data_IF_013439423773
#
_entry.id   IF_013439423773
#
_cell.length_a   1.000
_cell.length_b   1.000
_cell.length_c   1.000
_cell.angle_alpha   90.00
_cell.angle_beta   90.00
_cell.angle_gamma   90.00
#
_symmetry.space_group_name_H-M   'P 1'
#
loop_
_entity.id
_entity.type
_entity.pdbx_description
1 polymer ?
#
# COMPACT_ATOMS: atom_id res chain seq x y z
N UNK A 1 48.61 -34.29 5.01
CA UNK A 1 47.72 -33.79 4.52
C UNK A 1 46.64 -33.54 4.11
N UNK A 2 45.91 -32.70 5.41
CA UNK A 2 44.62 -32.45 5.21
C UNK A 2 44.41 -30.87 4.36
N UNK A 3 43.68 -30.38 4.10
CA UNK A 3 43.00 -28.78 3.96
C UNK A 3 43.63 -27.96 2.52
N UNK A 4 43.26 -28.37 1.63
CA UNK A 4 43.51 -27.44 0.21
C UNK A 4 42.60 -27.91 -0.68
N UNK A 5 41.48 -28.22 -0.10
CA UNK A 5 40.22 -28.99 -1.70
C UNK A 5 38.68 -27.76 -0.49
N UNK A 6 39.10 -27.06 0.13
CA UNK A 6 37.45 -26.07 0.07
C UNK A 6 38.02 -24.97 0.23
N UNK A 7 38.79 -24.15 -0.91
CA UNK A 7 38.73 -22.82 -1.52
C UNK A 7 37.89 -22.36 -2.13
N UNK A 8 37.58 -23.52 -3.44
CA UNK A 8 37.19 -23.08 -4.94
C UNK A 8 35.85 -23.37 -5.05
N UNK A 9 34.98 -23.39 -3.73
CA UNK A 9 33.38 -23.41 -3.78
C UNK A 9 32.96 -22.50 -3.04
N UNK A 10 33.49 -21.30 -2.74
CA UNK A 10 33.51 -20.18 -1.30
C UNK A 10 32.90 -18.91 -2.41
N UNK A 11 33.73 -18.36 -3.13
CA UNK A 11 33.33 -17.53 -3.83
C UNK A 11 32.74 -17.07 -5.47
N UNK A 12 31.42 -17.90 -5.39
CA UNK A 12 30.33 -17.91 -5.89
C UNK A 12 29.06 -16.90 -4.94
N UNK A 13 29.36 -17.01 -3.54
CA UNK A 13 28.79 -16.89 -3.02
C UNK A 13 28.28 -15.01 -3.23
N UNK A 14 27.05 -14.58 -3.60
CA UNK A 14 26.62 -12.96 -3.08
C UNK A 14 27.69 -11.94 -4.26
N UNK A 15 27.11 -12.58 -5.86
CA UNK A 15 26.78 -11.54 -6.36
C UNK A 15 25.46 -11.39 -5.99
N UNK A 16 25.25 -10.56 -5.20
CA UNK A 16 23.83 -9.44 -4.85
C UNK A 16 23.27 -8.77 -6.05
N UNK A 17 22.57 -8.99 -7.14
CA UNK A 17 22.21 -8.30 -8.03
C UNK A 17 21.04 -8.14 -7.73
N UNK A 18 20.70 -6.72 -7.61
CA UNK A 18 19.81 -5.99 -7.97
C UNK A 18 19.46 -6.56 -9.04
N UNK A 19 18.51 -7.38 -9.15
CA UNK A 19 18.14 -7.20 -10.91
C UNK A 19 17.38 -6.34 -11.40
N UNK A 20 18.10 -5.47 -12.33
CA UNK A 20 17.87 -4.23 -13.01
C UNK A 20 16.62 -4.86 -13.95
N UNK A 21 15.10 -4.61 -13.81
CA UNK A 21 14.81 -5.23 -14.80
C UNK A 21 13.47 -4.06 -15.49
N UNK A 22 13.99 -4.64 -17.34
CA UNK A 22 13.29 -3.30 -18.04
C UNK A 22 12.04 -2.72 -17.34
N UNK A 23 11.85 -1.66 -17.87
CA UNK A 23 10.24 -0.93 -17.79
C UNK A 23 9.44 -1.69 -19.06
N UNK A 24 8.68 -2.21 -18.87
CA UNK A 24 7.43 -2.32 -19.62
C UNK A 24 6.67 -1.46 -20.08
N UNK A 25 5.80 -1.50 -21.32
CA UNK A 25 4.85 -0.32 -21.58
C UNK A 25 3.56 -0.47 -21.28
N UNK A 26 3.15 -1.68 -20.80
CA UNK A 26 2.13 -1.52 -19.65
C UNK A 26 2.19 -1.77 -18.15
N UNK A 27 2.89 -0.82 -17.73
CA UNK A 27 3.62 -0.77 -16.56
C UNK A 27 2.55 0.43 -15.68
N UNK A 28 2.58 1.51 -16.41
CA UNK A 28 1.67 2.56 -15.85
C UNK A 28 1.33 3.45 -17.32
N UNK A 29 -0.06 4.08 -16.50
CA UNK A 29 -0.47 4.99 -17.61
C UNK A 29 -0.12 6.72 -17.08
N UNK A 30 0.28 7.26 -17.75
CA UNK A 30 0.91 8.90 -18.15
C UNK A 30 0.10 9.98 -18.82
N UNK A 31 -0.96 9.81 -18.15
CA UNK A 31 -2.05 10.89 -18.15
C UNK A 31 -1.28 12.79 -17.73
N UNK A 32 -0.56 13.09 -17.19
CA UNK A 32 -0.53 14.50 -17.63
C UNK A 32 0.95 14.44 -17.26
N UNK A 33 2.05 15.96 -18.05
CA UNK A 33 3.68 15.60 -17.77
C UNK A 33 4.34 15.42 -16.79
N UNK A 34 3.61 15.92 -15.52
CA UNK A 34 4.20 15.71 -13.73
C UNK A 34 3.74 13.92 -13.67
N UNK A 35 3.10 13.00 -14.28
CA UNK A 35 3.63 11.80 -13.91
C UNK A 35 4.61 10.80 -14.44
N UNK A 36 5.38 11.65 -15.47
CA UNK A 36 6.82 11.44 -15.60
C UNK A 36 7.80 11.45 -14.25
N UNK A 37 6.96 12.65 -13.89
CA UNK A 37 8.31 12.98 -12.35
C UNK A 37 8.33 11.80 -11.60
N UNK A 38 9.98 11.26 -11.25
CA UNK A 38 10.06 10.01 -10.65
C UNK A 38 10.13 9.00 -11.03
N UNK A 39 9.68 9.11 -12.27
CA UNK A 39 9.62 7.40 -12.88
C UNK A 39 11.40 7.13 -13.60
N UNK A 40 11.69 6.06 -13.87
CA UNK A 40 12.78 5.65 -14.19
C UNK A 40 12.92 4.89 -15.17
N UNK A 41 13.00 5.10 -16.45
CA UNK A 41 12.91 4.30 -17.84
C UNK A 41 13.98 3.60 -17.78
N UNK A 42 13.84 2.22 -18.40
CA UNK A 42 14.78 1.85 -18.36
C UNK A 42 14.52 0.19 -19.95
N UNK A 43 15.13 0.95 -20.42
CA UNK A 43 14.70 0.26 -21.98
C UNK A 43 15.41 -1.22 -22.14
N UNK A 44 14.66 -1.70 -23.25
CA UNK A 44 15.07 -2.79 -23.71
C UNK A 44 16.45 -2.87 -25.13
N UNK A 45 15.72 -2.06 -26.09
CA UNK A 45 16.52 -1.71 -27.26
C UNK A 45 16.45 -0.48 -27.54
N UNK A 46 17.86 -0.09 -28.56
CA UNK A 46 18.18 1.08 -28.94
C UNK A 46 18.36 1.08 -30.17
N UNK A 47 18.17 2.27 -30.79
CA UNK A 47 18.29 2.53 -32.40
C UNK A 47 18.62 4.17 -32.06
N UNK A 48 19.76 3.73 -33.94
CA UNK A 48 20.68 4.92 -33.94
C UNK A 48 19.41 5.41 -35.33
N UNK A 49 19.19 6.67 -35.82
CA UNK A 49 18.62 6.85 -36.90
C UNK A 49 19.69 7.49 -37.75
N UNK A 50 19.14 5.92 -38.45
CA UNK A 50 20.12 5.75 -40.18
C UNK A 50 21.05 4.26 -40.12
N UNK A 51 20.99 3.98 -39.11
CA UNK A 51 21.42 2.68 -38.59
C UNK A 51 20.10 1.62 -39.07
N UNK A 52 20.07 0.54 -39.60
CA UNK A 52 19.12 -0.17 -39.60
C UNK A 52 19.16 -1.43 -38.83
N UNK A 53 20.11 -1.90 -37.85
CA UNK A 53 20.29 -3.10 -37.39
C UNK A 53 19.58 -2.87 -35.65
N UNK A 54 18.79 -2.64 -35.10
CA UNK A 54 18.96 -1.86 -33.80
C UNK A 54 19.26 -2.90 -32.49
N UNK A 55 19.88 -1.96 -31.78
CA UNK A 55 20.85 -3.15 -30.60
C UNK A 55 19.85 -3.06 -29.25
N UNK A 56 20.16 -4.44 -28.60
CA UNK A 56 19.27 -4.87 -27.71
C UNK A 56 20.14 -4.85 -26.81
N UNK A 57 19.86 -4.32 -25.28
CA UNK A 57 20.23 -3.68 -24.30
C UNK A 57 19.91 -4.93 -22.62
N UNK A 58 21.08 -4.86 -22.15
CA UNK A 58 20.94 -5.43 -21.29
C UNK A 58 20.28 -4.39 -20.08
N UNK A 59 19.49 -4.87 -19.03
CA UNK A 59 18.41 -4.55 -18.29
C UNK A 59 19.32 -3.78 -17.31
N UNK A 60 19.17 -2.35 -17.17
CA UNK A 60 19.44 -1.13 -16.44
C UNK A 60 20.79 -0.66 -17.25
N UNK A 61 21.57 -1.29 -17.96
CA UNK A 61 22.58 -0.47 -18.78
C UNK A 61 22.22 0.75 -19.19
N UNK A 62 21.06 1.11 -19.84
CA UNK A 62 20.53 2.27 -19.50
C UNK A 62 19.39 2.47 -18.77
N UNK A 63 19.31 4.30 -18.75
CA UNK A 63 18.22 4.34 -17.93
C UNK A 63 18.06 5.75 -17.65
N UNK A 64 16.55 6.42 -17.61
CA UNK A 64 16.52 7.40 -18.04
C UNK A 64 15.09 8.10 -16.73
N UNK A 65 15.94 8.13 -15.93
CA UNK A 65 15.32 8.95 -14.26
C UNK A 65 14.88 10.04 -13.86
N UNK A 66 13.73 10.41 -14.35
CA UNK A 66 13.03 11.87 -14.44
C UNK A 66 12.97 12.36 -12.88
N UNK A 67 12.90 14.05 -12.81
CA UNK A 67 12.63 14.47 -11.62
C UNK A 67 12.25 15.78 -11.94
N UNK A 68 11.10 16.93 -11.21
CA UNK A 68 10.78 18.17 -11.38
C UNK A 68 11.76 18.96 -11.87
N UNK A 69 12.97 19.04 -12.07
CA UNK A 69 13.98 19.86 -12.49
C UNK A 69 15.49 19.39 -13.29
N UNK A 70 15.72 18.03 -13.25
CA UNK A 70 16.63 16.89 -13.74
C UNK A 70 16.45 16.31 -14.56
N UNK A 71 17.33 15.85 -15.18
CA UNK A 71 16.81 14.29 -16.40
C UNK A 71 18.57 13.19 -15.82
N UNK A 72 17.82 12.49 -15.59
CA UNK A 72 19.38 11.55 -15.03
C UNK A 72 19.60 10.20 -16.04
N UNK A 73 20.45 10.39 -16.47
CA UNK A 73 20.64 9.19 -17.75
C UNK A 73 22.19 8.54 -17.88
N UNK A 74 21.53 7.53 -17.46
CA UNK A 74 22.58 6.19 -17.35
C UNK A 74 23.02 5.72 -18.72
N UNK A 75 24.10 4.87 -18.79
CA UNK A 75 24.16 4.80 -20.62
C UNK A 75 25.76 4.68 -20.44
N UNK A 76 26.38 4.43 -21.78
CA UNK A 76 27.67 5.16 -22.53
C UNK A 76 28.12 6.08 -22.01
N UNK A 77 29.17 6.66 -21.92
CA UNK A 77 30.01 7.61 -21.61
C UNK A 77 29.53 8.76 -22.59
N UNK A 78 28.99 9.08 -24.14
CA UNK A 78 28.75 9.76 -24.79
C UNK A 78 27.64 10.38 -24.40
N UNK A 79 26.22 9.56 -23.98
CA UNK A 79 25.25 9.84 -23.61
C UNK A 79 25.24 10.16 -21.88
N UNK A 80 26.01 9.07 -21.11
CA UNK A 80 25.46 9.44 -19.58
C UNK A 80 25.71 10.95 -18.89
N UNK A 81 24.85 11.33 -17.94
CA UNK A 81 25.08 12.43 -17.76
C UNK A 81 23.66 13.06 -17.19
N UNK A 82 24.14 14.06 -16.05
CA UNK A 82 22.73 15.04 -15.66
C UNK A 82 22.67 16.50 -16.04
N UNK A 83 21.48 16.30 -16.92
CA UNK A 83 20.78 17.03 -17.63
C UNK A 83 19.22 18.17 -16.75
N UNK A 84 19.61 19.68 -17.36
CA UNK A 84 18.50 20.36 -16.14
C UNK A 84 17.49 20.63 -17.54
N UNK A 85 16.23 20.12 -17.00
CA UNK A 85 15.35 20.53 -17.49
C UNK A 85 14.39 21.95 -17.14
N UNK A 86 14.42 22.34 -18.52
CA UNK A 86 13.91 24.04 -17.98
C UNK A 86 12.48 23.72 -18.19
N UNK A 87 11.63 22.47 -18.95
CA UNK A 87 10.27 22.67 -19.57
C UNK A 87 9.94 21.23 -19.73
N UNK A 88 8.72 20.36 -18.98
CA UNK A 88 7.94 19.65 -19.47
C UNK A 88 7.22 19.70 -20.25
N UNK A 89 6.51 19.88 -21.85
CA UNK A 89 5.30 19.77 -22.30
C UNK A 89 4.37 18.81 -23.23
N UNK A 90 3.30 18.56 -22.94
CA UNK A 90 2.42 17.90 -23.81
C UNK A 90 3.18 17.91 -25.64
N UNK A 91 2.42 17.19 -25.84
CA UNK A 91 2.53 16.87 -27.31
C UNK A 91 1.41 15.95 -28.56
N UNK A 92 1.80 16.19 -29.68
CA UNK A 92 0.78 15.21 -30.43
C UNK A 92 1.15 13.58 -30.33
N UNK A 93 2.43 13.61 -29.67
CA UNK A 93 3.28 11.95 -29.31
C UNK A 93 3.02 11.40 -28.23
N UNK A 94 2.55 12.36 -27.12
CA UNK A 94 3.23 12.25 -25.46
C UNK A 94 3.71 13.21 -25.69
N UNK A 95 5.09 13.29 -24.59
CA UNK A 95 5.54 14.58 -23.92
C UNK A 95 7.13 14.77 -24.58
N UNK A 96 7.60 16.22 -24.30
CA UNK A 96 8.93 16.40 -24.61
C UNK A 96 9.50 17.38 -23.50
N UNK A 97 10.41 16.88 -22.96
CA UNK A 97 11.42 17.91 -21.95
C UNK A 97 12.23 18.20 -22.68
N UNK A 98 12.46 19.52 -22.19
CA UNK A 98 13.68 20.45 -22.90
C UNK A 98 14.95 20.82 -22.38
N UNK A 99 15.43 20.61 -22.86
CA UNK A 99 17.25 19.90 -21.64
C UNK A 99 18.13 21.07 -21.96
N UNK A 100 18.99 21.63 -20.68
CA UNK A 100 19.71 22.49 -20.92
C UNK A 100 21.13 21.68 -20.41
N UNK A 101 22.41 22.24 -21.19
CA UNK A 101 23.75 21.81 -20.37
C UNK A 101 24.25 22.67 -19.44
N UNK A 102 24.62 22.82 -18.01
CA UNK A 102 24.21 23.18 -17.25
C UNK A 102 25.83 24.05 -17.16
N UNK A 103 26.41 23.54 -18.23
CA UNK A 103 27.54 24.11 -18.51
C UNK A 103 27.98 25.15 -19.90
N UNK A 104 26.99 25.00 -20.25
CA UNK A 104 26.50 25.84 -21.52
C UNK A 104 24.98 25.86 -21.92
N UNK A 105 24.09 26.98 -21.48
CA UNK A 105 22.80 26.99 -22.01
C UNK A 105 22.41 26.97 -23.12
N UNK A 106 23.41 27.79 -24.07
CA UNK A 106 22.62 27.73 -25.22
C UNK A 106 23.17 26.52 -26.35
N UNK A 107 22.99 25.33 -25.70
CA UNK A 107 23.18 24.37 -26.43
C UNK A 107 21.88 23.28 -25.39
N UNK A 108 20.93 23.13 -26.61
CA UNK A 108 19.54 22.20 -25.66
C UNK A 108 19.37 20.93 -27.04
N UNK A 109 19.41 20.32 -25.48
CA UNK A 109 19.12 19.21 -25.61
C UNK A 109 17.59 18.71 -25.93
N UNK A 110 16.99 17.46 -25.88
CA UNK A 110 15.65 17.14 -25.04
C UNK A 110 15.62 15.21 -25.06
N UNK A 111 14.27 15.28 -24.30
CA UNK A 111 14.44 13.74 -24.53
C UNK A 111 12.55 14.10 -24.63
N UNK A 112 12.31 13.01 -25.60
CA UNK A 112 10.66 12.86 -26.00
C UNK A 112 10.41 11.72 -25.39
N UNK A 113 9.25 11.44 -25.00
CA UNK A 113 8.54 10.34 -24.46
C UNK A 113 7.30 10.33 -25.66
N UNK A 114 7.47 9.20 -25.96
CA UNK A 114 6.52 8.46 -26.69
C UNK A 114 5.72 7.78 -25.91
N UNK A 115 4.18 8.05 -26.70
CA UNK A 115 3.21 7.70 -25.90
C UNK A 115 2.45 6.75 -26.77
N UNK A 116 1.63 6.09 -26.79
CA UNK A 116 0.38 5.32 -27.35
C UNK A 116 -1.23 5.62 -27.04
N UNK A 117 -1.55 5.01 -28.10
CA UNK A 117 -3.40 5.57 -27.55
C UNK A 117 -4.31 5.20 -26.50
N UNK A 118 -2.91 4.74 -25.52
CA UNK A 118 -3.21 4.47 -23.82
C UNK A 118 -2.80 5.42 -23.32
N UNK A 119 -2.16 6.27 -23.55
CA UNK A 119 -1.20 6.96 -23.13
C UNK A 119 0.20 6.13 -21.65
N UNK A 120 0.34 5.16 -22.29
CA UNK A 120 1.46 4.27 -21.86
C UNK A 120 2.85 4.47 -22.71
N UNK A 121 3.88 4.54 -22.27
CA UNK A 121 5.28 5.13 -23.21
C UNK A 121 5.81 3.43 -23.54
N UNK A 122 5.70 3.92 -25.52
CA UNK A 122 6.85 2.79 -26.16
C UNK A 122 7.61 2.93 -26.16
N UNK A 123 8.31 4.11 -26.60
CA UNK A 123 9.31 4.85 -26.15
C UNK A 123 9.91 5.93 -25.96
N UNK A 124 11.22 6.53 -25.85
CA UNK A 124 11.63 7.87 -24.85
C UNK A 124 13.05 7.76 -26.32
N UNK A 125 12.97 9.32 -26.90
CA UNK A 125 14.20 9.66 -27.72
C UNK A 125 14.93 10.92 -27.24
N UNK A 126 16.11 10.54 -27.09
CA UNK A 126 16.87 11.52 -26.64
C UNK A 126 17.75 12.15 -27.52
N UNK A 127 18.04 13.53 -26.94
CA UNK A 127 18.76 14.02 -27.82
C UNK A 127 19.89 15.04 -26.70
N UNK A 128 20.92 14.56 -26.58
CA UNK A 128 22.26 15.57 -25.65
C UNK A 128 22.36 16.61 -26.07
N UNK A 129 22.31 16.94 -27.48
CA UNK A 129 22.79 18.05 -27.65
C UNK A 129 22.23 19.21 -29.00
N UNK A 130 22.47 19.84 -28.97
CA UNK A 130 21.38 20.26 -30.29
C UNK A 130 22.34 20.17 -31.63
N UNK A 131 23.39 20.05 -31.53
CA UNK A 131 24.30 18.73 -32.74
C UNK A 131 24.14 17.56 -32.79
N UNK A 132 23.98 16.60 -31.57
CA UNK A 132 23.72 15.92 -31.67
C UNK A 132 23.44 14.98 -32.74
N UNK A 133 23.07 13.87 -32.76
CA UNK A 133 21.88 13.02 -33.49
C UNK A 133 20.75 12.92 -32.23
N UNK A 134 19.62 12.21 -32.63
CA UNK A 134 18.98 12.06 -31.61
C UNK A 134 19.16 10.53 -31.78
N UNK A 135 18.30 9.56 -30.33
CA UNK A 135 18.88 8.39 -29.91
C UNK A 135 17.27 7.51 -29.80
N UNK A 136 16.92 6.35 -30.35
CA UNK A 136 15.17 6.44 -29.89
C UNK A 136 15.96 4.91 -28.93
N UNK A 137 15.15 4.92 -28.26
CA UNK A 137 15.01 3.83 -26.70
C UNK A 137 13.70 3.04 -26.48
N UNK A 138 13.67 1.98 -26.69
CA UNK A 138 12.47 1.44 -26.87
C UNK A 138 12.23 0.75 -25.60
N UNK A 139 10.78 0.53 -25.00
CA UNK A 139 10.26 -0.58 -23.62
C UNK A 139 9.75 -1.42 -24.21
N UNK A 140 9.72 -2.93 -24.01
CA UNK A 140 9.38 -4.07 -24.30
C UNK A 140 7.66 -4.39 -23.81
N UNK A 141 7.18 -5.11 -24.79
CA UNK A 141 6.20 -5.99 -24.31
C UNK A 141 6.49 -6.96 -22.65
N UNK A 142 5.49 -6.57 -21.46
CA UNK A 142 5.74 -7.62 -20.76
C UNK A 142 5.38 -8.77 -20.86
N UNK A 143 6.51 -9.85 -20.88
CA UNK A 143 5.86 -11.26 -21.26
C UNK A 143 4.83 -12.00 -20.34
N UNK A 144 3.96 -12.49 -21.44
CA UNK A 144 3.08 -13.21 -21.27
C UNK A 144 2.41 -14.02 -19.85
N UNK A 145 3.89 -14.83 -19.64
CA UNK A 145 3.88 -15.31 -17.92
C UNK A 145 4.03 -14.43 -17.12
N UNK A 146 4.67 -13.61 -17.28
CA UNK A 146 4.67 -12.38 -16.00
C UNK A 146 3.52 -11.73 -16.24
N UNK A 147 3.05 -10.76 -16.98
CA UNK A 147 1.71 -10.67 -17.38
C UNK A 147 0.23 -11.41 -16.22
N UNK A 148 0.41 -12.79 -16.51
CA UNK A 148 -0.63 -13.52 -16.18
C UNK A 148 0.04 -14.21 -14.55
N UNK A 149 1.10 -13.58 -14.42
CA UNK A 149 1.77 -13.69 -12.68
C UNK A 149 0.86 -12.68 -11.93
N UNK A 150 1.29 -11.32 -12.57
CA UNK A 150 1.03 -10.10 -11.88
C UNK A 150 -0.58 -9.85 -11.75
N UNK A 151 -1.78 -9.79 -13.34
CA UNK A 151 -2.78 -9.99 -13.36
C UNK A 151 -3.58 -10.89 -12.22
N UNK A 152 -2.51 -11.92 -11.63
CA UNK A 152 -3.02 -13.22 -9.89
C UNK A 152 -2.82 -12.43 -9.11
N UNK A 153 -1.88 -11.27 -9.13
CA UNK A 153 -1.35 -11.00 -7.27
C UNK A 153 -1.85 -9.59 -6.88
N UNK A 154 -1.71 -8.44 -7.68
CA UNK A 154 -1.99 -7.25 -7.99
C UNK A 154 -3.51 -6.88 -8.09
N UNK A 155 -3.84 -6.23 -7.35
CA UNK A 155 -4.77 -5.80 -8.05
C UNK A 155 -4.81 -5.14 -9.03
N UNK A 156 -5.95 -5.20 -10.02
CA UNK A 156 -6.18 -4.16 -11.22
C UNK A 156 -7.47 -3.32 -10.76
N UNK A 157 -7.20 -2.07 -11.77
CA UNK A 157 -8.10 -1.29 -11.68
C UNK A 157 -9.77 -1.59 -12.29
N UNK A 158 -10.73 -1.08 -11.05
CA UNK A 158 -12.14 -1.79 -11.34
C UNK A 158 -12.11 -3.10 -10.69
N UNK A 159 -11.40 -4.00 -9.69
CA UNK A 159 -11.86 -5.09 -9.21
C UNK A 159 -12.40 -5.00 -8.12
N UNK A 160 -12.11 -3.71 -6.85
CA UNK A 160 -12.47 -3.43 -5.80
C UNK A 160 -13.15 -2.92 -5.62
N UNK A 161 -14.69 -2.83 -5.43
CA UNK A 161 -16.07 -1.48 -5.77
C UNK A 161 -15.69 -1.60 -4.41
N UNK A 162 -16.37 -0.08 -3.58
CA UNK A 162 -16.89 0.89 -2.41
C UNK A 162 -17.61 1.39 -2.56
N UNK A 163 -18.89 0.64 -2.50
CA UNK A 163 -20.06 1.00 -2.72
C UNK A 163 -20.47 2.14 -1.58
N UNK A 164 -20.47 1.54 -0.31
CA UNK A 164 -20.53 2.31 0.90
C UNK A 164 -19.29 1.92 1.35
N UNK A 165 -19.29 2.60 2.97
CA UNK A 165 -17.83 2.49 3.94
C UNK A 165 -17.62 1.69 4.60
N UNK A 166 -18.62 0.65 4.71
CA UNK A 166 -19.29 -0.52 5.77
C UNK A 166 -18.79 -1.89 4.32
N UNK A 167 -18.47 -1.76 3.08
CA UNK A 167 -18.17 -2.11 2.12
C UNK A 167 -16.47 -2.37 2.32
N UNK A 168 -16.10 -1.77 2.25
CA UNK A 168 -14.59 -1.46 2.83
C UNK A 168 -14.13 -2.47 4.03
N UNK A 169 -14.57 -3.06 4.46
CA UNK A 169 -14.35 -4.30 5.74
C UNK A 169 -14.53 -5.46 5.16
N UNK A 170 -12.86 -6.21 5.70
CA UNK A 170 -12.35 -7.47 4.80
C UNK A 170 -11.88 -7.17 3.30
N UNK A 171 -11.82 -6.02 3.11
CA UNK A 171 -11.01 -6.05 1.60
C UNK A 171 -9.85 -5.63 1.52
N UNK A 172 -8.72 -5.94 1.01
CA UNK A 172 -7.86 -5.80 0.44
C UNK A 172 -7.22 -5.95 -0.35
N UNK A 173 -6.12 -4.53 -0.60
CA UNK A 173 -5.41 -3.83 -1.88
C UNK A 173 -3.89 -4.68 -1.67
N UNK A 174 -3.15 -5.02 -3.04
CA UNK A 174 -2.09 -5.47 -3.52
C UNK A 174 -1.90 -4.21 -4.80
N UNK A 175 -1.07 -3.65 -4.24
CA UNK A 175 -0.56 -1.93 -5.03
C UNK A 175 0.31 -2.60 -5.88
N UNK A 176 0.36 -2.13 -7.31
CA UNK A 176 1.51 -2.26 -8.43
C UNK A 176 2.43 -1.24 -8.07
N UNK A 177 2.80 0.14 -8.03
CA UNK A 177 3.27 0.77 -7.61
C UNK A 177 3.23 1.83 -6.42
N UNK A 178 4.51 2.09 -5.87
CA UNK A 178 4.00 3.33 -4.99
C UNK A 178 5.03 4.60 -5.43
N UNK A 179 4.43 5.69 -5.38
CA UNK A 179 4.56 7.03 -5.35
C UNK A 179 5.26 8.10 -3.99
N UNK A 180 6.62 7.97 -3.84
CA UNK A 180 7.02 8.75 -2.55
C UNK A 180 6.70 10.83 -3.05
N UNK A 181 5.21 11.09 -2.19
CA UNK A 181 5.21 12.37 -2.77
C UNK A 181 6.55 13.45 -2.51
N UNK A 182 6.67 12.78 -1.19
CA UNK A 182 8.22 13.94 -0.76
C UNK A 182 9.03 13.98 -1.65
N UNK A 183 9.48 13.08 -1.82
CA UNK A 183 10.96 12.70 -2.70
C UNK A 183 10.53 12.76 -4.20
N UNK A 184 9.24 12.68 -4.44
CA UNK A 184 8.74 12.31 -6.33
C UNK A 184 9.89 11.17 -6.42
N UNK A 185 9.92 9.98 -5.90
CA UNK A 185 10.12 9.24 -6.70
C UNK A 185 9.13 7.70 -6.84
N UNK A 186 9.14 6.87 -7.82
CA UNK A 186 8.36 5.83 -8.09
C UNK A 186 8.79 4.62 -8.32
N UNK A 187 8.59 3.50 -7.40
CA UNK A 187 9.14 2.12 -7.48
C UNK A 187 7.66 1.36 -7.72
N UNK A 188 8.23 0.54 -8.74
CA UNK A 188 7.31 -0.91 -9.19
C UNK A 188 7.06 -1.54 -7.83
N UNK A 189 6.62 -2.26 -7.59
CA UNK A 189 6.54 -3.10 -6.39
C UNK A 189 6.04 -4.92 -7.08
N UNK A 190 7.14 -5.77 -6.45
CA UNK A 190 6.92 -7.09 -6.72
C UNK A 190 6.30 -8.19 -6.25
N UNK A 191 5.95 -9.28 -6.24
CA UNK A 191 5.57 -9.83 -5.38
C UNK A 191 6.79 -10.21 -4.20
N UNK A 192 8.21 -10.49 -4.33
CA UNK A 192 9.19 -10.22 -3.46
C UNK A 192 8.99 -9.47 -2.53
N UNK A 193 8.30 -7.96 -2.69
CA UNK A 193 8.36 -7.30 -1.82
C UNK A 193 7.19 -7.41 -0.53
N UNK A 194 6.09 -8.35 -1.05
CA UNK A 194 4.88 -8.64 -0.37
C UNK A 194 4.14 -8.17 0.43
N UNK A 195 4.24 -6.33 -0.72
CA UNK A 195 3.14 -5.17 -0.05
C UNK A 195 1.54 -5.85 -0.08
N UNK A 196 1.24 -4.99 0.92
CA UNK A 196 -0.56 -5.20 0.99
C UNK A 196 -1.01 -4.31 2.00
N UNK A 197 -2.44 -3.97 1.40
CA UNK A 197 -2.82 -2.63 2.39
C UNK A 197 -4.36 -4.00 2.48
N UNK A 198 -5.02 -4.36 4.27
CA UNK A 198 -5.93 -4.46 4.59
C UNK A 198 -7.17 -3.98 5.27
N UNK A 199 -8.32 -3.72 5.21
CA UNK A 199 -9.12 -2.78 5.86
C UNK A 199 -10.11 -4.28 6.88
N UNK A 200 -9.66 -4.22 8.19
CA UNK A 200 -9.91 -5.22 8.87
C UNK A 200 -11.31 -4.57 10.28
N UNK A 201 -12.60 -5.77 10.28
CA UNK A 201 -13.20 -5.42 11.60
C UNK A 201 -12.81 -6.63 12.49
N UNK A 202 -12.49 -5.58 13.99
CA UNK A 202 -12.22 -6.85 14.91
C UNK A 202 -13.47 -6.85 15.67
N UNK A 203 -13.84 -7.93 15.93
CA UNK A 203 -15.29 -8.19 17.36
C UNK A 203 -14.66 -8.47 18.37
N UNK A 204 -14.98 -7.60 19.36
CA UNK A 204 -14.59 -8.02 20.54
C UNK A 204 -15.64 -8.36 21.31
N UNK A 205 -15.93 -9.10 21.81
CA UNK A 205 -17.04 -10.02 23.23
C UNK A 205 -16.40 -10.01 24.70
N UNK A 206 -17.32 -9.04 25.23
CA UNK A 206 -16.81 -9.54 26.79
C UNK A 206 -18.01 -9.91 27.61
N UNK A 207 -18.14 -10.59 28.52
CA UNK A 207 -19.01 -11.42 29.29
C UNK A 207 -18.85 -10.58 30.41
N UNK A 208 -20.04 -10.10 30.91
CA UNK A 208 -20.43 -9.09 32.04
C UNK A 208 -21.58 -10.17 32.62
N UNK A 209 -20.17 -11.09 33.82
CA UNK A 209 -20.65 -11.55 35.51
C UNK A 209 -21.14 -10.57 36.19
N UNK A 210 -22.67 -11.60 36.52
CA UNK A 210 -23.44 -10.61 37.20
C UNK A 210 -23.20 -10.95 39.11
N UNK A 211 -22.30 -8.86 38.98
CA UNK A 211 -22.13 -9.54 40.45
C UNK A 211 -23.19 -9.65 41.76
N UNK A 212 -22.89 -10.22 42.53
CA UNK A 212 -23.91 -11.24 43.38
C UNK A 212 -23.77 -9.56 44.70
N UNK A 213 -24.84 -9.15 44.79
CA UNK A 213 -24.92 -8.36 45.68
C UNK A 213 -24.75 -9.14 47.53
N UNK A 214 -23.62 -8.46 48.06
CA UNK A 214 -23.43 -8.81 48.82
C UNK A 214 -24.05 -8.08 50.40
N UNK A 215 -24.19 -8.51 50.99
CA UNK A 215 -25.52 -7.83 51.40
C UNK A 215 -24.55 -7.31 52.82
N UNK A 216 -24.34 -6.29 52.89
CA UNK A 216 -23.69 -5.66 53.97
C UNK A 216 -24.06 -5.05 55.17
N UNK A 217 -24.42 -6.49 56.41
CA UNK A 217 -24.05 -6.11 57.48
C UNK A 217 -23.65 -4.80 58.27
N UNK A 218 -24.33 -3.89 58.39
CA UNK A 218 -23.67 -3.13 59.27
C UNK A 218 -22.85 -3.40 60.92
N UNK A 219 -21.61 -3.51 61.44
CA UNK A 219 -20.42 -3.42 61.90
C UNK A 219 -20.02 -1.89 62.61
N UNK A 220 -20.11 -1.62 64.02
CA UNK A 220 -19.83 0.10 64.31
C UNK A 220 -17.80 0.08 64.53
N UNK A 221 -17.55 1.00 64.57
CA UNK A 221 -16.17 1.75 64.45
C UNK A 221 -15.35 1.16 65.67
N UNK A 222 -14.00 1.18 65.47
CA UNK A 222 -13.08 1.60 66.27
C UNK A 222 -11.59 1.72 65.48
N UNK A 223 -11.06 2.91 66.33
CA UNK A 223 -9.74 3.15 65.72
C UNK A 223 -8.34 3.42 66.49
N UNK A 224 -7.02 2.77 65.74
CA UNK A 224 -6.12 3.40 66.01
C UNK A 224 -4.68 3.08 64.60
N UNK A 225 -3.84 3.58 64.15
CA UNK A 225 -2.82 3.90 64.94
C UNK A 225 -1.95 2.90 65.35
N UNK A 226 -0.43 2.31 64.74
CA UNK A 226 0.40 3.40 63.16
C UNK A 226 1.55 3.17 63.24
N UNK A 227 2.13 3.38 62.02
CA UNK A 227 3.88 3.57 61.81
C UNK A 227 4.89 2.33 62.16
N UNK A 228 5.27 2.49 61.14
CA UNK A 228 6.87 2.29 60.65
C UNK A 228 7.21 0.72 60.82
N UNK A 229 8.71 0.29 60.82
CA UNK A 229 9.26 0.31 59.59
C UNK A 229 9.76 -1.56 59.00
N UNK A 230 10.83 -1.69 58.08
CA UNK A 230 11.72 -1.22 56.91
C UNK A 230 11.89 -2.25 55.87
N UNK A 231 12.90 -2.38 54.85
CA UNK A 231 13.47 -2.81 54.15
C UNK A 231 13.16 -3.90 53.23
N UNK A 232 13.83 -4.37 52.26
CA UNK A 232 14.38 -3.85 50.88
C UNK A 232 15.19 -4.51 49.79
N UNK A 233 14.82 -4.06 48.57
CA UNK A 233 15.49 -4.64 47.57
C UNK A 233 14.75 -5.21 46.58
N UNK A 234 14.84 -5.76 45.43
CA UNK A 234 15.82 -5.62 44.39
C UNK A 234 14.55 -4.99 43.12
N UNK A 235 15.59 -5.07 41.61
CA UNK A 235 15.06 -4.14 40.86
C UNK A 235 13.91 -4.81 39.72
N UNK A 236 13.46 -4.25 38.85
CA UNK A 236 13.48 -4.49 37.04
C UNK A 236 13.06 -3.21 36.49
N UNK A 237 13.46 -2.68 35.21
CA UNK A 237 12.97 -1.53 34.54
C UNK A 237 11.43 -1.62 33.99
N UNK A 238 11.12 -0.34 33.81
CA UNK A 238 9.82 0.28 33.45
C UNK A 238 9.80 0.65 31.95
N UNK A 239 8.81 0.09 31.34
CA UNK A 239 8.17 1.28 29.77
C UNK A 239 7.07 1.26 29.63
N UNK A 240 6.56 2.53 29.69
CA UNK A 240 4.75 2.61 30.37
C UNK A 240 4.04 2.61 29.34
N UNK A 241 3.27 1.62 30.10
CA UNK A 241 1.61 1.70 29.47
C UNK A 241 0.71 3.07 29.87
N UNK A 242 0.48 3.78 28.63
CA UNK A 242 -0.27 4.45 28.46
C UNK A 242 -1.92 4.87 28.70
N UNK A 243 -2.55 4.48 29.86
CA UNK A 243 -3.59 4.99 30.05
C UNK A 243 -4.29 6.29 29.71
N UNK A 244 -5.15 6.34 28.91
CA UNK A 244 -5.46 7.64 29.13
C UNK A 244 -7.22 8.28 28.55
N UNK A 245 -7.71 8.39 29.49
CA UNK A 245 -9.30 9.38 28.75
C UNK A 245 -10.19 8.03 27.34
N UNK A 246 -11.19 7.68 28.32
CA UNK A 246 -12.10 7.31 27.28
C UNK A 246 -12.90 8.93 26.93
N UNK A 247 -13.01 8.92 25.82
CA UNK A 247 -14.51 9.39 25.39
C UNK A 247 -15.11 8.27 23.91
N UNK A 248 -16.06 7.67 24.20
CA UNK A 248 -16.69 6.79 23.24
C UNK A 248 -18.60 7.09 23.16
N UNK A 249 -18.61 7.30 22.05
CA UNK A 249 -20.15 7.76 21.52
C UNK A 249 -21.17 6.29 21.81
N UNK A 250 -22.04 7.07 22.79
CA UNK A 250 -22.86 5.72 23.07
C UNK A 250 -23.63 5.24 21.79
N UNK A 251 -23.48 4.40 20.83
CA UNK A 251 -24.01 4.13 19.57
C UNK A 251 -25.26 2.86 20.65
N UNK A 252 -26.35 3.09 20.87
CA UNK A 252 -26.81 2.33 22.12
C UNK A 252 -28.13 1.37 21.18
N UNK A 253 -27.61 0.52 20.41
CA UNK A 253 -28.37 -0.24 19.84
C UNK A 253 -29.41 -1.59 20.56
N UNK A 254 -30.94 -1.28 21.32
CA UNK A 254 -31.14 -2.57 21.87
C UNK A 254 -31.79 -3.65 20.85
N UNK A 255 -30.81 -4.24 20.37
CA UNK A 255 -31.47 -5.90 19.46
C UNK A 255 -31.75 -6.03 19.98
N UNK A 256 -33.55 -6.53 20.27
CA UNK A 256 -34.13 -7.39 21.10
C UNK A 256 -34.65 -8.46 20.12
N UNK A 257 -33.70 -9.68 20.27
CA UNK A 257 -33.66 -10.88 19.80
C UNK A 257 -34.76 -12.09 20.48
N UNK A 258 -36.14 -12.08 19.93
CA UNK A 258 -37.11 -12.54 20.56
C UNK A 258 -37.73 -12.83 18.94
N UNK A 259 -37.85 -14.34 18.78
CA UNK A 259 -38.59 -15.20 17.08
C UNK A 259 -37.72 -15.03 16.18
N UNK A 260 -37.29 -16.14 16.15
CA UNK A 260 -36.89 -16.60 15.21
C UNK A 260 -37.76 -18.41 15.26
N UNK A 261 -38.93 -17.53 14.07
CA UNK A 261 -39.82 -18.65 13.98
C UNK A 261 -39.53 -18.90 12.83
N UNK A 262 -39.24 -20.74 13.01
CA UNK A 262 -39.08 -21.70 11.99
C UNK A 262 -39.97 -22.30 11.39
N UNK A 263 -40.65 -22.24 10.01
CA UNK A 263 -41.89 -22.07 9.67
C UNK A 263 -41.41 -24.07 8.71
N UNK A 264 -41.77 -24.42 9.35
CA UNK A 264 -42.21 -26.14 8.93
C UNK A 264 -43.35 -26.54 9.47
N UNK A 265 -43.89 -27.07 8.13
CA UNK A 265 -45.38 -27.44 8.59
C UNK A 265 -45.65 -28.82 9.07
N UNK A 266 -46.71 -29.44 9.79
CA UNK A 266 -46.99 -30.53 10.50
C UNK A 266 -46.67 -32.04 9.88
N UNK A 267 -46.89 -32.77 10.68
CA UNK A 267 -47.64 -34.17 10.38
C UNK A 267 -47.83 -34.83 11.79
N UNK A 268 -48.76 -35.35 12.51
CA UNK A 268 -49.13 -36.07 13.59
C UNK A 268 -48.43 -36.97 14.03
N UNK A 269 -48.28 -37.41 15.56
CA UNK A 269 -49.10 -38.62 16.05
C UNK A 269 -48.55 -38.45 17.69
N UNK A 270 -49.43 -39.58 18.23
CA UNK A 270 -50.16 -39.02 19.95
C UNK A 270 -49.58 -40.00 20.98
N UNK A 271 -48.65 -39.52 22.00
CA UNK A 271 -49.18 -39.66 23.28
C UNK A 271 -48.71 -40.62 23.85
N UNK A 272 -48.70 -41.41 25.30
CA UNK A 272 -48.09 -40.04 26.55
C UNK A 272 -47.13 -40.85 27.25
N UNK A 273 -46.80 -39.95 28.62
CA UNK A 273 -46.63 -40.11 29.78
C UNK A 273 -44.60 -40.49 30.35
N UNK A 274 -43.77 -39.39 30.82
CA UNK A 274 -43.71 -39.33 31.62
C UNK A 274 -43.78 -37.87 32.42
N UNK A 275 -42.95 -37.88 33.76
CA UNK A 275 -43.05 -36.24 34.70
C UNK A 275 -42.23 -36.03 35.45
N UNK A 276 -41.39 -35.05 35.95
CA UNK A 276 -40.27 -33.94 35.97
C UNK A 276 -38.88 -33.99 36.63
N UNK A 277 -38.08 -33.83 35.75
CA UNK A 277 -36.50 -33.06 36.21
C UNK A 277 -36.48 -31.69 36.32
N UNK A 278 -35.73 -31.07 37.15
CA UNK A 278 -35.85 -29.46 37.37
C UNK A 278 -35.10 -28.81 35.73
N UNK A 279 -35.62 -27.43 36.33
CA UNK A 279 -35.16 -26.30 35.67
C UNK A 279 -33.74 -26.17 36.18
N UNK A 280 -32.58 -26.15 34.55
CA UNK A 280 -31.30 -25.64 35.24
C UNK A 280 -31.43 -23.71 35.11
N UNK A 281 -31.13 -23.39 36.16
CA UNK A 281 -30.98 -21.60 35.97
C UNK A 281 -30.35 -21.26 34.82
N UNK A 282 -31.06 -20.73 33.40
CA UNK A 282 -30.38 -20.11 32.61
C UNK A 282 -29.62 -18.78 33.19
N UNK A 283 -28.15 -19.23 33.47
CA UNK A 283 -27.31 -17.73 33.76
C UNK A 283 -27.51 -16.89 32.62
N UNK A 284 -28.57 -15.84 32.59
CA UNK A 284 -28.70 -14.87 31.52
C UNK A 284 -27.19 -13.92 31.11
N UNK A 285 -26.24 -14.24 30.54
CA UNK A 285 -24.96 -13.95 30.49
C UNK A 285 -24.82 -12.73 29.59
N UNK A 286 -25.10 -11.78 30.20
CA UNK A 286 -25.42 -10.41 29.30
C UNK A 286 -23.48 -9.99 28.79
N UNK A 287 -23.29 -10.41 27.24
CA UNK A 287 -22.73 -10.17 26.40
C UNK A 287 -22.62 -8.47 26.26
N UNK A 288 -21.00 -8.15 26.15
CA UNK A 288 -21.10 -6.32 25.39
C UNK A 288 -20.42 -7.05 24.16
N UNK A 289 -20.76 -6.73 22.85
CA UNK A 289 -20.29 -6.65 21.56
C UNK A 289 -19.35 -5.47 21.37
N UNK A 290 -18.50 -5.65 21.08
CA UNK A 290 -17.77 -4.24 20.32
C UNK A 290 -16.79 -4.29 19.04
N UNK A 291 -17.24 -3.51 17.89
CA UNK A 291 -16.64 -3.92 16.66
C UNK A 291 -15.53 -2.67 16.62
N UNK A 292 -14.09 -2.74 16.47
CA UNK A 292 -13.05 -2.00 16.36
C UNK A 292 -12.57 -2.32 14.68
N UNK A 293 -12.52 -1.01 13.79
CA UNK A 293 -11.47 -1.30 12.84
C UNK A 293 -10.35 -0.70 12.69
N UNK A 294 -9.71 -0.95 11.77
CA UNK A 294 -8.25 -1.06 11.36
C UNK A 294 -7.76 -0.93 9.93
N UNK A 295 -7.00 0.22 9.36
CA UNK A 295 -6.06 -0.37 8.15
C UNK A 295 -4.66 -0.77 8.66
N UNK A 296 -4.36 -1.84 7.89
CA UNK A 296 -3.17 -2.44 8.22
C UNK A 296 -2.33 -2.83 7.03
N UNK A 297 -0.88 -2.46 6.83
CA UNK A 297 -0.33 -2.14 6.01
C UNK A 297 1.13 -2.90 6.10
N UNK A 298 1.34 -4.10 5.55
CA UNK A 298 1.84 -5.34 5.31
C UNK A 298 3.18 -4.73 4.26
N UNK A 299 4.85 -4.78 4.34
CA UNK A 299 5.25 -4.69 3.17
C UNK A 299 6.80 -5.39 3.72
N UNK A 300 7.55 -6.38 3.05
CA UNK A 300 8.99 -6.64 3.24
C UNK A 300 9.79 -5.83 2.98
N UNK A 301 10.19 -5.01 4.26
CA UNK A 301 11.69 -4.46 4.33
C UNK A 301 13.16 -5.22 4.65
N UNK A 302 13.61 -4.92 2.93
CA UNK A 302 15.08 -5.54 3.31
C UNK A 302 16.38 -4.74 3.59
N UNK A 303 17.18 -5.22 4.58
CA UNK A 303 17.98 -4.15 5.00
C UNK A 303 19.50 -4.81 4.56
N UNK A 304 20.53 -4.06 5.09
CA UNK A 304 21.72 -3.73 4.23
C UNK A 304 22.63 -5.02 4.51
N UNK A 305 22.27 -5.43 5.19
CA UNK A 305 23.15 -7.06 5.48
C UNK A 305 22.57 -8.07 4.85
N UNK A 306 21.17 -7.79 4.20
CA UNK A 306 21.02 -9.31 3.48
C UNK A 306 19.25 -9.73 3.81
N UNK A 307 19.40 -9.31 5.35
CA UNK A 307 18.21 -9.59 6.43
C UNK A 307 17.07 -8.90 5.41
N UNK A 308 15.82 -9.73 6.12
CA UNK A 308 14.36 -9.35 5.48
C UNK A 308 12.98 -9.64 6.49
N UNK A 309 12.29 -8.95 6.76
CA UNK A 309 11.49 -8.52 7.92
C UNK A 309 10.19 -7.73 7.22
N UNK A 310 9.50 -8.92 7.52
CA UNK A 310 7.83 -8.00 7.46
C UNK A 310 7.53 -7.62 8.06
N UNK A 311 7.04 -6.09 7.88
CA UNK A 311 6.81 -4.95 8.63
C UNK A 311 5.28 -4.81 8.23
N UNK A 312 4.29 -4.53 9.55
CA UNK A 312 2.69 -4.56 9.56
C UNK A 312 3.01 -3.06 10.40
N UNK A 313 1.92 -2.38 9.86
CA UNK A 313 1.57 -0.97 10.83
C UNK A 313 -0.11 -0.98 10.93
N UNK A 314 -0.29 -1.27 12.26
CA UNK A 314 -1.93 -1.11 12.41
C UNK A 314 -2.46 0.29 12.79
N UNK A 315 -3.36 1.02 11.90
CA UNK A 315 -3.85 1.76 11.91
C UNK A 315 -5.28 2.08 12.52
N UNK A 316 -5.86 1.99 14.20
CA UNK A 316 -6.70 1.96 14.35
C UNK A 316 -7.81 3.56 13.86
N UNK A 317 -8.90 3.39 13.59
CA UNK A 317 -9.57 4.27 12.87
C UNK A 317 -10.78 4.59 13.62
N UNK A 318 -10.94 6.02 13.82
CA UNK A 318 -11.85 7.08 14.06
C UNK A 318 -13.09 6.84 13.75
N UNK A 319 -13.04 7.80 12.46
CA UNK A 319 -14.02 8.05 11.31
C UNK A 319 -13.77 8.02 10.15
N UNK A 320 -14.42 7.58 9.17
CA UNK A 320 -14.20 8.07 7.93
C UNK A 320 -14.87 8.95 7.25
N UNK A 321 -14.91 10.23 6.14
CA UNK A 321 -15.39 11.07 5.78
C UNK A 321 -14.93 11.09 4.42
N UNK A 322 -16.11 10.83 3.90
CA UNK A 322 -15.95 11.11 1.85
C UNK A 322 -16.10 12.47 1.58
N UNK A 323 -15.37 12.96 0.32
CA UNK A 323 -15.69 13.87 -0.47
C UNK A 323 -15.84 13.76 -1.96
N UNK A 324 -16.55 14.00 -2.41
CA UNK A 324 -16.82 13.98 -4.04
C UNK A 324 -16.40 14.79 -4.89
N UNK A 325 -15.48 14.59 -5.73
CA UNK A 325 -15.24 15.91 -6.95
C UNK A 325 -16.69 15.69 -8.23
N UNK A 326 -17.26 16.50 -8.41
CA UNK A 326 -18.21 16.51 -9.27
C UNK A 326 -17.84 17.04 -10.47
N UNK A 327 -16.53 17.16 -10.86
CA UNK A 327 -16.23 17.74 -12.16
C UNK A 327 -15.26 16.63 -12.49
N UNK A 328 -14.94 15.41 -11.96
CA UNK A 328 -14.07 14.42 -12.63
C UNK A 328 -14.86 13.83 -13.49
N UNK A 329 -14.46 13.29 -14.32
CA UNK A 329 -14.89 12.64 -15.43
C UNK A 329 -15.04 11.04 -15.42
N UNK A 330 -15.88 10.58 -16.04
CA UNK A 330 -15.93 8.99 -15.47
C UNK A 330 -14.70 7.89 -15.44
N UNK A 331 -13.80 8.03 -15.84
CA UNK A 331 -12.60 7.10 -15.00
C UNK A 331 -11.64 7.98 -14.65
N UNK A 332 -12.10 9.08 -14.11
CA UNK A 332 -11.23 9.76 -13.12
C UNK A 332 -11.58 9.45 -11.25
N UNK A 333 -10.77 9.96 -10.66
CA UNK A 333 -10.75 9.63 -8.87
C UNK A 333 -11.82 10.70 -8.76
N UNK A 334 -13.02 10.28 -8.67
CA UNK A 334 -14.09 11.11 -7.83
C UNK A 334 -14.28 11.14 -6.81
N UNK A 335 -14.03 10.32 -6.21
CA UNK A 335 -14.25 10.00 -4.40
C UNK A 335 -13.27 9.57 -3.26
N UNK A 336 -13.11 10.64 -2.20
CA UNK A 336 -11.82 10.56 -1.87
C UNK A 336 -12.55 10.30 -0.11
N UNK A 337 -11.88 9.26 0.22
CA UNK A 337 -12.26 8.85 1.61
C UNK A 337 -10.88 9.18 2.55
N UNK A 338 -11.13 10.05 3.59
CA UNK A 338 -10.48 11.00 4.45
C UNK A 338 -10.72 9.76 5.67
N UNK A 339 -9.75 9.10 5.77
CA UNK A 339 -9.84 7.84 7.42
C UNK A 339 -9.41 8.76 7.98
N UNK A 340 -9.64 9.14 8.88
CA UNK A 340 -9.05 9.56 10.42
C UNK A 340 -8.64 8.70 11.36
N UNK A 341 -7.83 8.24 11.77
CA UNK A 341 -6.86 7.86 12.66
C UNK A 341 -7.25 8.08 14.18
N UNK A 342 -7.06 7.55 15.37
CA UNK A 342 -7.06 7.63 16.69
C UNK A 342 -5.86 8.32 16.87
N UNK A 343 -4.34 8.30 16.38
CA UNK A 343 -2.73 8.53 16.06
C UNK A 343 -2.76 9.88 15.87
N UNK A 344 -4.11 10.86 15.05
CA UNK A 344 -4.13 11.67 14.17
C UNK A 344 -3.40 11.79 13.08
N UNK A 345 -3.22 10.83 12.59
CA UNK A 345 -2.70 10.19 11.06
C UNK A 345 -4.24 10.37 10.42
N UNK A 346 -4.07 10.45 9.09
CA UNK A 346 -4.94 10.77 7.97
C UNK A 346 -4.51 9.50 6.82
N UNK A 347 -5.14 8.71 6.25
CA UNK A 347 -4.76 7.97 4.98
C UNK A 347 -6.62 8.24 4.49
N UNK A 348 -5.57 8.72 3.28
CA UNK A 348 -6.82 8.19 2.09
C UNK A 348 -6.90 7.18 0.87
N UNK A 349 -8.10 6.81 0.37
CA UNK A 349 -8.72 5.89 -0.13
C UNK A 349 -8.98 6.77 -1.31
N UNK A 350 -8.69 6.72 -2.60
CA UNK A 350 -9.78 7.38 -3.40
C UNK A 350 -10.28 6.24 -4.96
N UNK A 351 -11.31 6.54 -4.86
CA UNK A 351 -12.57 5.68 -5.60
C UNK A 351 -12.35 6.83 -7.24
N UNK A 352 -12.74 5.71 -8.43
CA UNK A 352 -13.18 5.83 -9.62
C UNK A 352 -14.73 6.61 -9.35
N UNK A 353 -15.01 7.22 -10.88
CA UNK A 353 -16.57 7.39 -10.82
C UNK A 353 -17.55 6.52 -10.87
N UNK A 354 -16.80 4.97 -10.90
CA UNK A 354 -17.89 4.00 -10.55
C UNK A 354 -17.44 3.44 -9.38
N UNK A 355 -16.88 4.12 -8.56
CA UNK A 355 -16.71 3.47 -6.97
C UNK A 355 -15.80 2.02 -6.98
N UNK A 356 -14.99 2.19 -7.80
CA UNK A 356 -13.66 1.24 -7.68
C UNK A 356 -12.76 1.80 -7.15
N UNK A 357 -11.26 0.58 -6.27
CA UNK A 357 -10.51 1.52 -5.86
C UNK A 357 -9.25 1.69 -6.99
N UNK A 358 -8.74 3.01 -6.70
CA UNK A 358 -8.02 3.37 -7.98
C UNK A 358 -6.20 3.75 -7.11
N UNK A 359 -6.59 4.31 -5.85
CA UNK A 359 -5.15 4.53 -5.17
C UNK A 359 -5.22 4.70 -3.71
N UNK A 360 -4.38 4.75 -2.84
CA UNK A 360 -4.64 4.52 -1.67
C UNK A 360 -2.96 5.86 -0.76
N UNK A 361 -3.09 7.02 -0.08
CA UNK A 361 -2.12 7.65 0.45
C UNK A 361 -1.98 7.35 1.98
N UNK A 362 -0.67 6.95 2.19
CA UNK A 362 -0.40 7.41 3.56
C UNK A 362 0.73 7.90 3.74
N UNK A 363 1.02 9.01 4.81
CA UNK A 363 2.19 9.56 5.05
C UNK A 363 3.41 10.59 3.84
N UNK A 364 2.79 10.73 2.89
CA UNK A 364 3.04 11.15 2.04
C UNK A 364 3.70 9.54 0.72
N UNK A 365 3.51 8.98 0.70
CA UNK A 365 3.45 7.59 0.07
C UNK A 365 1.95 7.49 -0.35
N UNK A 366 1.78 7.68 -1.90
CA UNK A 366 0.65 7.06 -2.62
C UNK A 366 0.88 5.64 -3.25
N UNK A 367 -0.09 4.86 -3.27
CA UNK A 367 0.12 3.63 -3.47
C UNK A 367 -1.07 3.15 -4.77
N UNK A 368 -0.73 2.83 -5.81
CA UNK A 368 -1.84 2.59 -6.82
C UNK A 368 -1.75 1.08 -7.29
N UNK A 369 -2.83 0.93 -7.82
CA UNK A 369 -3.24 -0.24 -8.02
C UNK A 369 -2.87 -0.88 -9.84
N UNK A 370 -3.07 -1.83 -10.54
CA UNK A 370 -2.63 -2.07 -11.32
C UNK A 370 -3.38 -1.39 -12.59
N UNK A 371 -2.84 -0.93 -13.60
CA UNK A 371 -3.68 0.04 -14.74
C UNK A 371 -3.99 1.45 -14.54
N UNK A 372 -3.24 2.16 -13.10
CA UNK A 372 -3.15 3.39 -13.45
C UNK A 372 -2.07 3.90 -13.80
#
# INVERSE_FOLDING_TARGET
>A
MKFKLILLFVFVSFWGQAQETYSYIHERVFEDPFDLVGYNFRPFKMEIPGDYDPTMIEAGAYSFGITRSRLYVHGDEKIRGLYEINNIAPTNYGYKLTLLDPNNPSNRGHLKVITNKYQEVEAIVFKKASKSNEIIFHLSDAPKSLMKKEKKYFTDLGEIAVEETDSLWGTKIYPYLRVNTNSNIQDRLYFADSTSISFEEVITIKEKKKKKKKRRRRKKKKKSKGIEENQSVEETEAVEEIEEANEVEEVNENVNIENIEDATTEEKIEDPAAAPTPEEEDEIVKRKITKTYFVKIKSLVKYKDGTSEIKTQSFPVKKIEEREDVSAKKNEERFQLEIKTKGKKKLYLYLNGDRTVSSFEINGVLYLVRGH
#
